data_IF_148438728991
#
_entry.id   IF_148438728991
#
_cell.length_a   1.000
_cell.length_b   1.000
_cell.length_c   1.000
_cell.angle_alpha   90.00
_cell.angle_beta   90.00
_cell.angle_gamma   90.00
#
_symmetry.space_group_name_H-M   'P 1'
#
loop_
_entity.id
_entity.type
_entity.pdbx_description
1 polymer ?
#
# COMPACT_ATOMS: atom_id res chain seq x y z
N UNK A 1 53.47 -0.96 3.85
CA UNK A 1 53.43 -1.66 4.48
C UNK A 1 53.42 -1.47 6.29
N UNK A 2 52.94 -2.35 7.04
CA UNK A 2 51.12 -3.03 6.90
C UNK A 2 50.59 -1.81 7.87
N UNK A 3 49.32 -1.91 7.68
CA UNK A 3 47.66 -3.04 7.97
C UNK A 3 48.16 -3.08 9.80
N UNK A 4 46.78 -2.64 10.28
CA UNK A 4 46.36 -3.74 11.10
C UNK A 4 44.75 -3.40 12.00
N UNK A 5 43.52 -3.80 11.23
CA UNK A 5 42.35 -4.48 11.31
C UNK A 5 42.03 -5.03 12.61
N UNK A 6 41.05 -4.57 13.41
CA UNK A 6 41.09 -5.31 14.37
C UNK A 6 38.88 -5.57 14.34
N UNK A 7 38.73 -6.42 14.02
CA UNK A 7 37.41 -7.24 13.76
C UNK A 7 37.06 -7.89 15.27
N UNK A 8 36.12 -7.40 15.51
CA UNK A 8 35.63 -8.61 17.06
C UNK A 8 34.09 -9.22 16.79
N UNK A 9 34.66 -10.30 16.01
CA UNK A 9 33.56 -11.59 15.66
C UNK A 9 33.58 -12.84 16.85
N UNK A 10 32.71 -13.13 17.38
CA UNK A 10 32.35 -13.83 18.24
C UNK A 10 32.40 -14.99 17.79
N UNK A 11 32.78 -16.08 18.56
CA UNK A 11 33.04 -17.56 18.65
C UNK A 11 31.74 -18.33 18.99
N UNK A 12 30.62 -18.37 18.21
CA UNK A 12 29.65 -20.28 18.29
C UNK A 12 30.19 -20.88 19.83
N UNK A 13 28.93 -21.63 19.57
CA UNK A 13 28.32 -23.33 20.57
C UNK A 13 27.78 -23.46 21.69
N UNK A 14 26.92 -23.40 21.92
CA UNK A 14 26.42 -25.03 23.12
C UNK A 14 24.92 -25.29 22.65
N UNK A 15 24.78 -26.31 21.43
CA UNK A 15 24.34 -27.86 22.05
C UNK A 15 23.08 -27.82 22.67
N UNK A 16 21.64 -28.88 22.09
CA UNK A 16 20.69 -29.49 22.51
C UNK A 16 20.69 -30.08 23.64
N UNK A 17 19.55 -30.93 23.78
CA UNK A 17 18.41 -31.42 22.81
C UNK A 17 17.16 -31.36 23.12
N UNK A 18 16.08 -32.26 22.40
CA UNK A 18 14.90 -32.94 22.49
C UNK A 18 14.14 -32.49 23.76
N UNK A 19 12.54 -32.38 22.91
CA UNK A 19 11.75 -33.23 23.71
C UNK A 19 10.18 -33.52 22.26
N UNK A 20 10.37 -34.72 21.92
CA UNK A 20 9.02 -35.37 20.92
C UNK A 20 8.04 -35.64 22.16
N UNK A 21 7.04 -35.44 22.11
CA UNK A 21 6.17 -36.50 22.49
C UNK A 21 4.56 -35.82 21.85
N UNK A 22 3.77 -37.09 21.14
CA UNK A 22 2.90 -37.65 21.42
C UNK A 22 1.68 -36.61 20.82
N UNK A 23 0.96 -36.94 20.06
CA UNK A 23 -0.44 -36.93 19.54
C UNK A 23 -0.65 -37.92 18.58
N UNK A 24 -0.54 -39.31 18.91
CA UNK A 24 -1.37 -40.65 18.37
C UNK A 24 -2.26 -40.48 19.06
N UNK A 25 -3.78 -41.11 18.76
CA UNK A 25 -4.90 -41.53 19.65
C UNK A 25 -6.02 -40.15 19.45
N UNK A 26 -6.61 -39.91 18.89
CA UNK A 26 -7.74 -39.88 18.27
C UNK A 26 -8.27 -40.61 16.88
N UNK A 27 -7.63 -42.09 16.74
CA UNK A 27 -8.57 -42.74 15.97
C UNK A 27 -9.29 -44.15 16.23
N UNK A 28 -10.18 -44.44 15.79
CA UNK A 28 -11.63 -45.15 17.28
C UNK A 28 -11.68 -45.14 17.74
N UNK A 29 -13.20 -44.04 17.64
CA UNK A 29 -14.34 -45.10 18.27
C UNK A 29 -15.61 -44.50 17.17
N UNK A 30 -16.59 -45.18 16.42
CA UNK A 30 -17.68 -44.94 16.26
C UNK A 30 -17.88 -45.53 14.62
N UNK A 31 -17.92 -46.61 14.63
CA UNK A 31 -18.98 -47.74 13.48
C UNK A 31 -19.72 -48.35 14.11
N UNK A 32 -21.01 -48.17 14.26
CA UNK A 32 -21.90 -49.03 14.36
C UNK A 32 -23.56 -48.28 14.21
N UNK A 33 -23.90 -47.54 13.01
CA UNK A 33 -24.86 -48.24 12.82
C UNK A 33 -25.58 -47.62 11.04
N UNK A 34 -25.39 -48.19 10.11
CA UNK A 34 -26.92 -47.97 9.18
C UNK A 34 -26.12 -46.69 7.90
N UNK A 35 -25.71 -47.08 6.43
CA UNK A 35 -25.92 -46.30 5.26
C UNK A 35 -24.70 -45.38 5.59
N UNK A 36 -23.55 -45.81 4.72
CA UNK A 36 -22.25 -45.20 4.80
C UNK A 36 -22.67 -44.44 3.17
N UNK A 37 -22.70 -43.16 3.71
CA UNK A 37 -22.41 -42.34 2.39
C UNK A 37 -21.44 -42.64 1.47
N UNK A 38 -21.51 -42.97 0.06
CA UNK A 38 -20.40 -43.44 -0.40
C UNK A 38 -19.26 -42.30 -0.67
N UNK A 39 -17.93 -43.21 -1.20
CA UNK A 39 -16.65 -41.78 -1.12
C UNK A 39 -16.27 -40.76 -1.74
N UNK A 40 -17.56 -40.87 -2.79
CA UNK A 40 -17.62 -39.75 -3.59
C UNK A 40 -18.10 -38.13 -3.01
N UNK A 41 -18.99 -38.67 -2.29
CA UNK A 41 -20.05 -37.27 -1.48
C UNK A 41 -19.01 -37.05 -0.45
N UNK A 42 -18.10 -37.96 0.70
CA UNK A 42 -16.79 -36.99 0.96
C UNK A 42 -16.73 -36.04 0.52
N UNK A 43 -16.08 -36.33 -0.66
CA UNK A 43 -15.02 -35.69 -1.60
C UNK A 43 -15.63 -34.45 -2.60
N UNK A 44 -17.57 -34.40 -2.57
CA UNK A 44 -17.65 -33.61 -3.05
C UNK A 44 -18.02 -32.22 -1.67
N UNK A 45 -17.90 -32.98 -0.01
CA UNK A 45 -18.60 -32.13 1.05
C UNK A 45 -16.64 -31.26 1.00
N UNK A 46 -15.85 -31.71 1.27
CA UNK A 46 -14.36 -31.45 1.09
C UNK A 46 -14.33 -30.34 -0.05
N UNK A 47 -14.55 -30.78 -1.35
CA UNK A 47 -14.95 -30.01 -2.49
C UNK A 47 -15.38 -28.28 -1.87
N UNK A 48 -16.50 -29.01 -1.58
CA UNK A 48 -17.71 -27.88 -1.46
C UNK A 48 -17.32 -26.90 -0.05
N UNK A 49 -16.77 -27.60 0.48
CA UNK A 49 -16.05 -26.92 2.01
C UNK A 49 -14.44 -26.02 1.48
N UNK A 50 -13.84 -26.53 0.04
CA UNK A 50 -13.08 -25.40 -0.33
C UNK A 50 -13.49 -24.37 -0.80
N UNK A 51 -14.59 -24.78 -1.80
CA UNK A 51 -15.31 -24.25 -2.65
C UNK A 51 -16.24 -22.77 -1.91
N UNK A 52 -16.58 -23.17 -0.81
CA UNK A 52 -17.66 -22.72 0.15
C UNK A 52 -16.25 -21.19 1.03
N UNK A 53 -14.85 -21.97 1.00
CA UNK A 53 -13.70 -20.84 1.75
C UNK A 53 -13.25 -20.18 0.54
N UNK A 54 -13.37 -20.57 -0.81
CA UNK A 54 -13.14 -19.20 -1.98
C UNK A 54 -14.37 -18.76 -1.87
N UNK A 55 -15.28 -18.51 -1.28
CA UNK A 55 -16.49 -17.73 -1.25
C UNK A 55 -16.37 -16.35 -0.66
N UNK A 56 -16.06 -14.99 -1.88
CA UNK A 56 -15.86 -13.72 -1.72
C UNK A 56 -14.25 -13.67 -0.93
N UNK A 57 -13.37 -13.59 -1.21
CA UNK A 57 -12.37 -12.40 -1.44
C UNK A 57 -13.37 -10.91 -1.48
N UNK A 58 -13.09 -10.08 -0.21
CA UNK A 58 -13.74 -9.01 -0.58
C UNK A 58 -13.62 -7.98 -2.04
N UNK A 59 -13.76 -7.17 -2.15
CA UNK A 59 -13.26 -6.32 -3.73
C UNK A 59 -11.80 -5.72 -2.95
N UNK A 60 -12.09 -5.36 -1.92
CA UNK A 60 -11.47 -4.22 -0.48
C UNK A 60 -9.63 -5.56 -0.60
N UNK A 61 -10.02 -7.04 0.16
CA UNK A 61 -9.08 -8.05 0.28
C UNK A 61 -8.11 -8.30 -1.18
N UNK A 62 -8.77 -8.29 -2.27
CA UNK A 62 -8.04 -8.21 -3.63
C UNK A 62 -7.29 -6.81 -3.95
N UNK A 63 -7.96 -6.07 -3.63
CA UNK A 63 -6.94 -4.53 -3.71
C UNK A 63 -5.90 -4.63 -2.83
N UNK A 64 -6.00 -4.63 -1.39
CA UNK A 64 -5.17 -4.85 -0.68
C UNK A 64 -3.93 -6.15 -1.15
N UNK A 65 -4.02 -7.38 -1.57
CA UNK A 65 -3.22 -7.86 -2.36
C UNK A 65 -2.70 -7.68 -3.26
N UNK A 66 -3.25 -6.62 -4.37
CA UNK A 66 -2.36 -6.53 -5.20
C UNK A 66 -1.85 -4.50 -4.72
N UNK A 67 -2.11 -4.08 -4.09
CA UNK A 67 -1.27 -3.26 -3.33
C UNK A 67 -0.05 -3.39 -2.70
N UNK A 68 -0.31 -4.28 -1.91
CA UNK A 68 0.92 -5.08 -1.09
C UNK A 68 1.90 -6.07 -2.08
N UNK A 69 1.19 -6.16 -2.72
CA UNK A 69 2.32 -7.11 -3.67
C UNK A 69 3.45 -6.42 -4.58
N UNK A 70 2.43 -5.09 -5.15
CA UNK A 70 2.66 -4.22 -6.19
C UNK A 70 3.81 -3.08 -5.18
N UNK A 71 3.78 -2.31 -4.07
CA UNK A 71 4.37 -1.42 -3.44
C UNK A 71 5.45 -2.19 -3.00
N UNK A 72 5.30 -3.92 -2.11
CA UNK A 72 6.01 -4.24 -0.80
C UNK A 72 5.65 -3.68 -0.04
N UNK A 73 4.24 -2.82 0.41
CA UNK A 73 3.53 -2.92 1.51
C UNK A 73 3.22 -4.25 2.37
N UNK A 74 3.71 -4.49 3.63
CA UNK A 74 3.25 -5.17 4.60
C UNK A 74 1.77 -5.30 4.54
N UNK A 75 1.03 -6.51 4.72
CA UNK A 75 -0.10 -6.61 4.51
C UNK A 75 -1.17 -5.92 5.58
N UNK A 76 -0.61 -6.22 7.20
CA UNK A 76 -0.96 -5.62 8.02
C UNK A 76 -1.31 -3.93 8.14
N UNK A 77 -0.07 -3.41 7.55
CA UNK A 77 -0.05 -2.25 7.19
C UNK A 77 -0.52 -1.42 5.63
N UNK A 78 -1.20 -2.44 4.65
CA UNK A 78 -2.00 -2.68 3.68
C UNK A 78 -3.52 -2.26 4.33
N UNK A 79 -3.95 -3.08 4.89
CA UNK A 79 -5.20 -3.18 5.98
C UNK A 79 -5.69 -1.44 6.17
N UNK A 80 -4.46 -0.58 6.59
CA UNK A 80 -5.04 1.05 7.08
C UNK A 80 -5.50 1.68 5.52
N UNK A 81 -5.12 1.31 4.49
CA UNK A 81 -5.57 2.12 3.24
C UNK A 81 -7.11 1.95 2.85
N UNK A 82 -7.92 0.53 3.41
CA UNK A 82 -9.26 0.72 3.43
C UNK A 82 -9.77 2.01 3.78
N UNK A 83 -8.95 2.65 4.73
CA UNK A 83 -9.75 4.24 5.58
C UNK A 83 -9.98 5.28 4.34
N UNK A 84 -8.93 5.36 2.77
CA UNK A 84 -8.73 5.99 2.40
C UNK A 84 -10.53 6.25 1.89
N UNK A 85 -11.36 5.44 1.56
CA UNK A 85 -12.42 5.45 1.08
C UNK A 85 -13.02 6.51 1.76
N UNK A 86 -13.02 6.99 2.83
CA UNK A 86 -13.65 8.16 3.47
C UNK A 86 -13.09 9.37 3.31
N UNK A 87 -11.76 9.52 2.74
CA UNK A 87 -11.32 10.80 2.52
C UNK A 87 -11.41 11.33 0.48
N UNK A 88 -11.54 12.81 0.43
CA UNK A 88 -10.73 13.23 -0.48
C UNK A 88 -9.46 13.44 -0.60
N UNK A 89 -8.93 12.55 -1.19
CA UNK A 89 -7.88 12.58 -1.06
C UNK A 89 -6.87 14.13 -2.52
N UNK A 90 -5.85 15.21 -1.70
CA UNK A 90 -5.60 16.55 -2.47
C UNK A 90 -3.84 16.29 -2.02
N UNK A 91 -2.81 15.53 -3.33
CA UNK A 91 -2.14 16.02 -2.95
C UNK A 91 -1.06 17.13 -2.95
N UNK A 92 -0.08 17.75 -2.35
CA UNK A 92 0.24 18.64 -2.62
C UNK A 92 2.16 18.65 -3.11
N UNK A 93 2.10 19.09 -4.13
CA UNK A 93 3.69 18.62 -4.35
C UNK A 93 4.57 20.05 -4.86
N UNK A 94 5.42 20.02 -3.61
CA UNK A 94 6.46 20.96 -3.60
C UNK A 94 7.01 21.17 -5.24
N UNK A 95 7.34 22.23 -6.13
CA UNK A 95 7.60 22.58 -6.93
C UNK A 95 8.37 23.47 -6.94
N UNK A 96 9.22 23.98 -6.07
CA UNK A 96 10.14 24.66 -5.94
C UNK A 96 11.62 24.70 -6.44
N UNK A 97 12.52 25.74 -6.81
CA UNK A 97 13.61 25.25 -7.82
C UNK A 97 15.11 24.56 -7.46
N UNK A 98 14.60 24.50 -5.49
CA UNK A 98 15.57 22.83 -4.67
C UNK A 98 15.25 21.94 -5.27
N UNK A 99 13.93 21.43 -6.00
CA UNK A 99 13.35 20.07 -6.97
C UNK A 99 14.42 19.99 -8.00
N UNK A 100 15.05 20.58 -8.38
CA UNK A 100 16.24 20.22 -9.38
C UNK A 100 17.50 19.67 -8.91
N UNK A 101 17.50 19.73 -7.11
CA UNK A 101 18.79 19.04 -6.52
C UNK A 101 18.76 17.10 -7.00
N UNK A 102 19.97 16.95 -7.27
CA UNK A 102 20.24 15.39 -7.85
C UNK A 102 20.21 14.66 -6.62
N UNK A 103 19.56 13.65 -6.44
CA UNK A 103 19.58 12.66 -6.08
C UNK A 103 20.91 11.76 -5.12
N UNK A 104 21.64 11.65 -4.39
CA UNK A 104 22.74 11.23 -4.17
C UNK A 104 23.14 10.00 -4.93
N UNK A 105 24.14 9.40 -5.70
CA UNK A 105 24.47 8.65 -6.43
C UNK A 105 23.79 7.82 -7.93
N UNK A 106 22.70 8.93 -7.67
CA UNK A 106 21.93 8.97 -9.38
C UNK A 106 21.59 9.93 -10.43
N UNK A 107 21.15 10.40 -11.39
CA UNK A 107 20.46 11.10 -12.43
C UNK A 107 19.89 11.28 -12.05
N UNK A 108 18.96 11.34 -11.26
CA UNK A 108 17.46 11.71 -10.77
C UNK A 108 17.33 12.64 -9.94
N UNK A 109 16.39 13.88 -10.13
CA UNK A 109 16.40 15.15 -9.39
C UNK A 109 15.38 14.31 -8.17
N UNK A 110 15.27 15.07 -7.12
CA UNK A 110 13.96 15.21 -6.23
C UNK A 110 12.63 15.10 -7.33
N UNK A 111 12.81 16.17 -8.04
CA UNK A 111 11.55 16.48 -8.76
C UNK A 111 11.12 14.84 -9.41
N UNK A 112 11.95 14.44 -10.36
CA UNK A 112 11.56 12.72 -10.75
C UNK A 112 11.20 11.89 -9.57
N UNK A 113 11.52 12.01 -8.21
CA UNK A 113 11.38 11.36 -7.31
C UNK A 113 10.20 11.88 -6.86
N UNK A 114 10.17 12.64 -6.88
CA UNK A 114 8.26 13.23 -6.28
C UNK A 114 7.13 12.86 -7.49
N UNK A 115 8.25 12.55 -8.43
CA UNK A 115 6.97 12.39 -9.62
C UNK A 115 6.48 10.80 -9.57
N UNK A 116 7.23 9.66 -9.56
CA UNK A 116 6.77 8.45 -9.49
C UNK A 116 6.68 8.03 -8.31
N UNK A 117 6.52 8.95 -6.55
CA UNK A 117 5.75 9.16 -5.60
C UNK A 117 4.20 9.52 -5.73
N UNK A 118 4.22 10.75 -6.73
CA UNK A 118 2.57 11.09 -6.76
C UNK A 118 2.09 9.88 -7.96
N UNK A 119 2.33 8.92 -8.54
CA UNK A 119 2.39 8.29 -9.55
C UNK A 119 1.69 6.72 -8.41
N UNK A 120 2.52 6.95 -7.51
CA UNK A 120 1.95 5.15 -6.52
C UNK A 120 0.87 6.15 -5.93
N UNK A 121 1.20 7.11 -5.43
CA UNK A 121 0.02 7.97 -4.49
C UNK A 121 -1.71 7.95 -5.26
N UNK A 122 -1.33 8.22 -5.98
CA UNK A 122 -2.53 8.34 -7.71
C UNK A 122 -3.30 6.97 -7.51
N UNK A 123 -2.24 6.02 -7.64
CA UNK A 123 -2.73 4.68 -8.36
C UNK A 123 -3.47 4.01 -6.67
N UNK A 124 -2.66 4.16 -5.66
CA UNK A 124 -3.48 3.90 -4.60
C UNK A 124 -4.95 4.23 -3.92
N UNK A 125 -4.82 5.84 -4.24
CA UNK A 125 -5.66 6.90 -3.99
C UNK A 125 -7.27 6.25 -4.96
N UNK A 126 -7.07 6.14 -6.17
CA UNK A 126 -7.99 5.57 -7.12
C UNK A 126 -8.91 4.32 -7.18
N UNK A 127 -7.77 3.40 -6.53
CA UNK A 127 -8.55 2.12 -6.32
C UNK A 127 -9.70 2.38 -4.93
N UNK A 128 -9.36 3.28 -3.79
CA UNK A 128 -10.05 4.00 -2.80
C UNK A 128 -11.04 4.66 -3.12
N UNK A 129 -11.28 5.64 -3.84
CA UNK A 129 -11.69 7.08 -4.43
C UNK A 129 -11.87 6.81 -6.22
N UNK A 130 -12.90 6.29 -6.43
CA UNK A 130 -13.49 6.47 -8.01
C UNK A 130 -13.44 7.55 -8.46
N UNK A 131 -13.51 8.84 -7.21
CA UNK A 131 -13.68 10.11 -8.03
C UNK A 131 -12.17 10.64 -8.81
N UNK A 132 -11.51 10.12 -8.15
CA UNK A 132 -9.45 10.62 -8.41
C UNK A 132 -9.21 11.06 -7.34
N UNK A 133 -7.96 11.93 -7.57
CA UNK A 133 -7.07 12.71 -6.63
C UNK A 133 -6.97 13.74 -6.98
N UNK A 134 -6.78 15.28 -6.28
CA UNK A 134 -6.25 16.38 -6.73
C UNK A 134 -4.93 16.27 -6.89
N UNK A 135 -4.63 17.45 -7.61
CA UNK A 135 -2.73 17.58 -7.37
C UNK A 135 -2.69 19.51 -7.42
N UNK A 136 -2.32 19.33 -6.33
CA UNK A 136 -1.67 21.24 -5.64
C UNK A 136 -0.36 21.55 -5.88
N UNK A 137 0.44 22.02 -6.75
CA UNK A 137 1.49 22.62 -7.10
C UNK A 137 1.95 23.45 -5.89
N UNK A 138 3.05 24.30 -5.49
CA UNK A 138 3.27 25.33 -4.93
C UNK A 138 3.38 26.82 -5.70
N UNK A 139 3.96 26.51 -7.02
CA UNK A 139 4.26 27.74 -8.08
C UNK A 139 3.32 27.85 -9.04
N UNK A 140 2.43 26.80 -9.46
CA UNK A 140 1.81 26.43 -10.37
C UNK A 140 0.44 25.78 -10.95
N UNK A 141 -0.53 26.17 -11.44
CA UNK A 141 -1.88 25.46 -11.47
C UNK A 141 -2.14 24.10 -11.11
N UNK A 142 -2.87 23.97 -10.18
CA UNK A 142 -3.57 22.69 -10.14
C UNK A 142 -3.88 21.67 -10.98
N UNK A 143 -4.29 20.54 -10.43
CA UNK A 143 -4.77 19.34 -11.36
C UNK A 143 -5.97 19.03 -10.64
N UNK A 144 -6.98 18.53 -10.94
CA UNK A 144 -8.59 18.39 -10.32
C UNK A 144 -8.59 16.52 -11.00
N UNK A 145 -9.45 16.00 -10.07
CA UNK A 145 -9.50 14.90 -10.53
C UNK A 145 -9.48 14.11 -11.50
N UNK A 146 -7.91 13.87 -10.73
CA UNK A 146 -6.88 13.29 -11.17
C UNK A 146 -7.06 11.89 -11.71
N UNK A 147 -6.58 10.86 -12.79
CA UNK A 147 -6.94 9.36 -12.13
C UNK A 147 -5.86 8.56 -13.04
N UNK A 148 -5.22 9.26 -14.08
CA UNK A 148 -4.44 8.97 -14.98
C UNK A 148 -2.80 8.97 -14.77
N UNK A 149 -2.22 8.16 -14.27
CA UNK A 149 -0.74 8.56 -14.51
C UNK A 149 0.02 9.48 -15.72
N UNK A 150 -0.26 9.19 -16.74
CA UNK A 150 -0.10 9.76 -17.91
C UNK A 150 0.00 11.61 -18.01
N UNK A 151 -1.57 11.79 -17.12
CA UNK A 151 -1.57 13.16 -16.65
C UNK A 151 -0.67 14.00 -15.54
N UNK A 152 -0.23 12.68 -14.28
CA UNK A 152 1.03 13.41 -13.86
C UNK A 152 2.49 13.50 -14.43
N UNK A 153 2.76 12.03 -15.79
CA UNK A 153 3.60 12.47 -16.66
C UNK A 153 3.88 14.30 -16.95
N UNK A 154 2.85 14.15 -17.65
CA UNK A 154 2.30 15.47 -18.74
C UNK A 154 2.60 17.15 -17.27
N UNK A 155 2.11 16.54 -16.22
CA UNK A 155 2.57 18.03 -15.47
C UNK A 155 3.74 18.13 -15.00
N UNK A 156 4.51 17.03 -14.74
CA UNK A 156 5.66 17.00 -14.37
C UNK A 156 7.05 17.48 -15.53
N UNK A 157 6.28 17.51 -16.72
CA UNK A 157 7.35 17.27 -18.05
C UNK A 157 7.93 18.97 -17.42
N UNK A 158 7.22 19.83 -17.08
CA UNK A 158 7.45 21.38 -16.86
C UNK A 158 8.73 20.87 -15.33
N UNK A 159 9.53 21.44 -15.78
CA UNK A 159 10.88 21.66 -14.62
C UNK A 159 9.97 22.49 -13.20
N UNK A 160 11.04 22.25 -12.05
CA UNK A 160 10.39 22.58 -10.73
C UNK A 160 10.85 24.30 -11.04
N UNK A 161 10.06 24.87 -10.33
CA UNK A 161 10.97 27.14 -10.33
C UNK A 161 9.95 27.48 -9.23
N UNK A 162 10.52 28.49 -8.98
CA UNK A 162 9.68 29.60 -7.79
C UNK A 162 10.26 29.15 -6.00
N UNK A 163 9.53 29.43 -5.66
CA UNK A 163 9.91 29.49 -4.10
C UNK A 163 8.96 28.18 -3.29
N UNK A 164 8.87 28.32 -1.93
CA UNK A 164 8.34 27.11 -1.39
C UNK A 164 6.80 28.16 -0.54
N UNK A 165 5.70 28.57 -1.31
CA UNK A 165 4.91 28.92 -0.50
C UNK A 165 3.56 27.75 0.09
N UNK A 166 3.94 27.30 0.96
CA UNK A 166 3.34 26.23 1.43
C UNK A 166 2.54 26.55 2.34
N UNK A 167 2.44 27.89 3.01
CA UNK A 167 1.11 28.21 3.91
C UNK A 167 0.19 28.53 3.49
N UNK A 168 0.51 29.81 2.31
CA UNK A 168 -0.78 30.09 1.39
C UNK A 168 -1.49 29.20 0.69
N UNK A 169 -0.90 28.05 0.06
CA UNK A 169 -1.56 27.16 -0.74
C UNK A 169 -2.40 26.05 0.25
N UNK A 170 -1.63 25.39 1.16
CA UNK A 170 -2.63 25.26 2.16
C UNK A 170 -3.44 25.95 2.50
N UNK A 171 -3.65 27.12 3.45
CA UNK A 171 -4.57 27.96 3.11
C UNK A 171 -5.55 27.98 2.66
N UNK A 172 -5.51 28.18 0.90
CA UNK A 172 -6.35 27.81 0.21
C UNK A 172 -7.18 26.55 -0.15
N UNK A 173 -6.28 25.32 0.14
CA UNK A 173 -7.26 24.09 0.24
C UNK A 173 -7.91 24.30 1.53
N UNK A 174 -7.54 24.43 2.96
CA UNK A 174 -8.64 24.11 3.89
C UNK A 174 -9.77 25.31 3.15
N UNK A 175 -9.50 26.26 2.83
CA UNK A 175 -11.06 27.64 2.50
C UNK A 175 -11.41 26.72 1.45
N UNK A 176 -11.08 25.88 0.84
CA UNK A 176 -12.25 25.37 -0.66
C UNK A 176 -13.36 24.25 -0.13
N UNK A 177 -14.03 24.21 -0.81
CA UNK A 177 -15.04 23.55 -0.65
C UNK A 177 -15.25 21.71 -0.30
N UNK A 178 -13.36 21.49 -0.30
CA UNK A 178 -13.28 19.54 -0.01
C UNK A 178 -12.65 20.25 1.53
N UNK A 179 -13.01 21.19 2.07
CA UNK A 179 -12.73 21.03 3.77
C UNK A 179 -13.91 21.67 4.26
N UNK A 180 -15.01 21.65 3.47
CA UNK A 180 -16.36 21.92 4.11
C UNK A 180 -16.69 20.88 4.95
N UNK A 181 -17.64 21.34 6.53
CA UNK A 181 -18.06 20.40 6.87
C UNK A 181 -18.47 19.74 6.64
N UNK A 182 -19.33 18.75 7.01
CA UNK A 182 -20.85 17.84 6.89
C UNK A 182 -20.42 17.20 5.31
N UNK A 183 -19.50 17.17 4.47
CA UNK A 183 -19.66 16.33 3.54
C UNK A 183 -19.63 14.91 3.49
N UNK A 184 -19.80 14.20 2.48
CA UNK A 184 -19.71 12.09 2.66
C UNK A 184 -18.54 12.15 3.02
N UNK A 185 -17.12 13.21 2.39
CA UNK A 185 -15.78 12.92 2.42
C UNK A 185 -15.29 13.66 3.35
N UNK A 186 -14.49 13.27 3.85
CA UNK A 186 -13.16 14.05 4.77
C UNK A 186 -12.22 14.50 3.56
N UNK A 187 -11.11 15.95 3.94
CA UNK A 187 -10.16 16.30 3.16
C UNK A 187 -8.97 15.30 4.07
N UNK A 188 -8.14 14.67 2.87
CA UNK A 188 -7.13 14.19 2.91
C UNK A 188 -6.15 15.14 2.53
N UNK A 189 -4.91 15.44 3.09
CA UNK A 189 -3.84 16.47 2.47
C UNK A 189 -2.42 15.72 2.78
#
# INVERSE_FOLDING_TARGET
>A
MPSNRQQHLNTNRNTNPSNSTNNDTIEQTLNSTGTGMPASEINELNQSGDILLQRQISSDDAIICEISRKYKILPEMANHLRGLRDYEIVIVCDDSGSMKTEVDDTERTRWDELREFVKIVLDIGVRYDSNGVDIYFLNREKLLVVREPRTVEQAFSEPPSGLTPMVPVLKKIFQSELARRGRDKKLLI
#
